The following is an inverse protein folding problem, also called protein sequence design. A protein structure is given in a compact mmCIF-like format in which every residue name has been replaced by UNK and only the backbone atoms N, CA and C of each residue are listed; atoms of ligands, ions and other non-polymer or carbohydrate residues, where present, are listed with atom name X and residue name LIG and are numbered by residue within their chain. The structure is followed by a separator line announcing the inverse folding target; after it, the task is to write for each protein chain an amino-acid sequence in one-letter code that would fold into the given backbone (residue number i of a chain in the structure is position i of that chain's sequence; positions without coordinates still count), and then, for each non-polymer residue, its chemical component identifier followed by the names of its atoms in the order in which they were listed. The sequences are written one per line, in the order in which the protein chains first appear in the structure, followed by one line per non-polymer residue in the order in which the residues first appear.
data_IF_894374600515
#
_entry.id   IF_894374600515
#
_cell.length_a   1.000
_cell.length_b   1.000
_cell.length_c   1.000
_cell.angle_alpha   90.00
_cell.angle_beta   90.00
_cell.angle_gamma   90.00
#
_symmetry.space_group_name_H-M   'P 1'
#
loop_
_entity.id
_entity.type
_entity.pdbx_description
1 polymer ?
#
# COMPACT_ATOMS: atom_id res chain seq x y z
N UNK A 1 6.77 20.35 1.36
CA UNK A 1 7.94 19.32 1.81
C UNK A 1 7.00 18.07 1.77
N UNK A 2 7.81 17.10 1.17
CA UNK A 2 7.34 15.53 1.08
C UNK A 2 6.72 14.98 1.89
N UNK A 3 6.19 15.45 2.63
CA UNK A 3 5.29 13.87 3.56
C UNK A 3 4.69 12.92 2.94
N UNK A 4 5.19 11.78 4.21
CA UNK A 4 4.74 10.30 3.50
C UNK A 4 3.48 9.97 4.33
N UNK A 5 2.03 9.69 3.53
CA UNK A 5 0.54 9.73 4.36
C UNK A 5 0.51 7.77 4.04
N UNK A 6 0.36 7.17 5.00
CA UNK A 6 -0.19 5.83 4.83
C UNK A 6 -1.50 5.92 4.02
N UNK A 7 -1.47 5.15 2.72
CA UNK A 7 -2.81 5.45 1.97
C UNK A 7 -3.50 4.12 1.85
N UNK A 8 -2.95 2.96 2.70
CA UNK A 8 -3.72 1.30 2.10
C UNK A 8 -2.50 0.37 2.78
N UNK A 9 -3.41 -0.25 3.50
CA UNK A 9 -2.78 -1.52 4.04
C UNK A 9 -3.46 -2.73 3.58
N UNK A 10 -2.63 -3.51 3.35
CA UNK A 10 -3.23 -5.04 2.69
C UNK A 10 -2.27 -6.01 2.64
N UNK A 11 -2.51 -6.88 2.03
CA UNK A 11 -1.67 -8.51 1.96
C UNK A 11 0.28 -7.88 1.23
N UNK A 12 0.86 -8.29 1.47
CA UNK A 12 1.94 -7.92 0.35
C UNK A 12 1.99 -8.31 -1.28
N UNK A 13 1.16 -8.96 -1.45
CA UNK A 13 0.82 -9.48 -2.79
C UNK A 13 -0.01 -8.03 -3.24
N UNK A 14 -1.16 -8.04 -2.88
CA UNK A 14 -1.69 -6.86 -2.91
C UNK A 14 -0.86 -4.73 -3.15
N UNK A 15 -0.14 -4.99 -1.96
CA UNK A 15 0.34 -4.32 -2.04
C UNK A 15 1.68 -3.95 -3.14
N UNK A 16 2.29 -5.11 -2.86
CA UNK A 16 3.20 -4.98 -4.59
C UNK A 16 2.84 -5.06 -5.63
N UNK A 17 1.75 -5.05 -5.91
CA UNK A 17 0.93 -5.03 -7.37
C UNK A 17 0.66 -3.41 -7.49
N UNK A 18 -0.03 -2.95 -6.37
CA UNK A 18 -0.45 -1.66 -6.05
C UNK A 18 0.66 -0.50 -6.63
N UNK A 19 2.48 -0.81 -5.87
CA UNK A 19 3.31 -0.11 -6.22
C UNK A 19 3.81 -0.23 -7.29
N UNK A 20 3.38 -1.21 -7.97
CA UNK A 20 3.84 -1.40 -8.97
C UNK A 20 3.36 -0.60 -10.14
N UNK A 21 1.96 -0.94 -10.31
CA UNK A 21 1.17 0.49 -10.53
C UNK A 21 1.26 1.78 -10.56
N UNK A 22 1.62 1.89 -9.30
CA UNK A 22 1.63 3.28 -9.14
C UNK A 22 3.46 3.82 -9.54
N UNK A 23 4.69 3.11 -9.67
CA UNK A 23 5.29 3.30 -10.18
C UNK A 23 5.24 3.35 -11.84
N UNK A 24 4.46 2.28 -12.72
CA UNK A 24 3.93 3.23 -13.86
C UNK A 24 3.18 4.33 -13.81
N UNK A 25 2.83 4.83 -13.34
CA UNK A 25 2.58 6.27 -13.03
C UNK A 25 3.36 7.24 -13.04
N UNK A 26 4.44 7.06 -12.55
CA UNK A 26 5.26 7.84 -12.25
C UNK A 26 5.06 8.52 -10.66
N UNK A 27 4.31 7.57 -9.65
CA UNK A 27 3.98 7.91 -8.36
C UNK A 27 5.00 7.13 -7.74
N UNK A 28 6.05 7.66 -6.64
CA UNK A 28 7.11 6.91 -5.82
C UNK A 28 5.89 6.99 -4.71
N UNK A 29 6.45 5.50 -4.30
CA UNK A 29 6.19 4.82 -2.46
C UNK A 29 6.59 4.24 -2.22
N UNK A 30 6.30 3.91 -0.65
CA UNK A 30 7.33 3.53 -0.24
C UNK A 30 6.24 2.36 1.00
N UNK A 31 6.91 1.25 1.07
CA UNK A 31 6.40 -0.05 1.81
C UNK A 31 6.79 -0.41 2.93
N UNK A 32 5.58 -0.44 3.77
CA UNK A 32 6.50 -0.74 5.16
C UNK A 32 5.48 -2.28 5.61
N UNK A 33 6.49 -3.29 6.24
CA UNK A 33 6.29 -4.10 6.61
C UNK A 33 6.38 -4.66 8.00
N UNK A 34 5.07 -4.55 8.48
CA UNK A 34 4.87 -4.47 9.91
C UNK A 34 4.72 -6.08 10.95
N UNK A 35 5.20 -7.05 10.14
CA UNK A 35 5.29 -8.25 10.37
C UNK A 35 6.36 -8.27 11.46
N UNK A 36 7.08 -7.73 11.68
CA UNK A 36 8.62 -7.95 12.15
C UNK A 36 7.91 -7.41 13.73
N UNK A 37 7.77 -6.12 13.68
CA UNK A 37 6.93 -5.67 15.11
C UNK A 37 5.84 -6.29 15.37
N UNK A 38 5.00 -6.82 14.99
CA UNK A 38 4.03 -7.72 15.56
C UNK A 38 4.34 -9.14 15.65
N UNK A 39 5.44 -10.03 15.36
CA UNK A 39 6.11 -11.00 15.38
C UNK A 39 6.40 -10.84 17.38
N UNK A 40 7.37 -9.67 17.34
CA UNK A 40 7.81 -9.21 18.76
C UNK A 40 6.90 -9.04 20.13
N UNK A 41 5.71 -8.60 19.36
CA UNK A 41 4.24 -8.76 20.43
C UNK A 41 4.00 -9.81 20.81
N UNK A 42 4.43 -11.03 20.11
CA UNK A 42 3.92 -12.34 20.58
C UNK A 42 2.33 -12.49 20.33
N UNK A 43 1.71 -11.85 19.49
CA UNK A 43 0.14 -11.95 19.37
C UNK A 43 0.35 -12.92 18.08
N UNK A 44 -0.85 -13.71 18.03
CA UNK A 44 -1.18 -14.35 16.38
C UNK A 44 -1.59 -12.98 15.52
N UNK A 45 -0.48 -12.79 14.44
CA UNK A 45 -0.49 -11.85 13.77
C UNK A 45 -0.84 -12.26 12.12
N UNK A 46 -1.63 -11.38 11.41
CA UNK A 46 -2.17 -11.83 9.86
C UNK A 46 -0.42 -11.51 9.76
N UNK A 47 0.10 -12.27 8.87
CA UNK A 47 1.30 -12.35 8.52
C UNK A 47 1.36 -11.49 6.71
N UNK A 48 0.67 -11.33 6.34
CA UNK A 48 0.36 -10.54 5.67
C UNK A 48 0.10 -9.05 5.38
N UNK A 49 0.41 -8.19 6.44
CA UNK A 49 -0.09 -6.75 6.73
C UNK A 49 1.09 -6.29 6.74
N UNK A 50 1.23 -5.17 5.56
CA UNK A 50 2.21 -3.94 4.59
C UNK A 50 1.03 -3.01 4.35
N UNK A 51 2.07 -1.96 5.05
CA UNK A 51 1.22 -0.45 4.84
C UNK A 51 2.52 0.17 3.38
N UNK A 52 1.61 1.08 2.88
CA UNK A 52 1.80 1.56 1.96
C UNK A 52 1.53 3.58 2.08
N UNK A 53 2.54 3.56 1.39
CA UNK A 53 2.58 5.05 1.94
C UNK A 53 3.39 5.85 0.57
N UNK A 54 2.62 7.28 0.30
CA UNK A 54 2.93 7.99 -0.99
C UNK A 54 3.07 9.29 -0.33
N UNK A 55 3.30 10.11 -1.35
CA UNK A 55 3.64 11.92 -1.28
C UNK A 55 2.63 12.61 -0.80
N UNK A 56 2.15 13.33 -0.17
CA UNK A 56 1.35 13.83 0.03
C UNK A 56 0.41 14.34 -1.16
N UNK A 57 1.63 14.72 -1.84
CA UNK A 57 1.45 15.56 -3.34
C UNK A 57 0.64 14.34 -4.36
N UNK A 58 0.99 13.24 -3.91
CA UNK A 58 0.27 11.93 -4.85
C UNK A 58 -0.58 11.53 -4.52
N UNK A 59 -1.00 11.72 -3.50
CA UNK A 59 -2.36 10.97 -2.67
C UNK A 59 -3.53 11.29 -3.49
N UNK A 60 -3.94 12.13 -4.17
CA UNK A 60 -5.38 11.99 -4.93
C UNK A 60 -4.97 11.02 -6.23
N UNK A 61 -3.87 11.16 -6.58
CA UNK A 61 -3.55 10.35 -7.83
C UNK A 61 -3.25 9.01 -7.68
N UNK A 62 -2.53 8.72 -6.64
CA UNK A 62 -2.30 7.53 -5.70
C UNK A 62 -4.14 7.13 -5.80
N UNK A 63 -4.50 7.43 -4.88
CA UNK A 63 -6.14 7.03 -4.63
C UNK A 63 -6.99 6.66 -5.78
N UNK A 64 -7.00 7.08 -6.63
CA UNK A 64 -7.55 6.88 -8.29
C UNK A 64 -7.49 5.61 -9.05
N UNK A 65 -5.75 5.69 -8.42
CA UNK A 65 -5.20 4.23 -9.06
C UNK A 65 -5.52 2.69 -8.50
N UNK A 66 -5.56 3.11 -6.87
CA UNK A 66 -5.88 2.15 -6.16
C UNK A 66 -7.62 1.98 -6.28
N UNK A 67 -8.00 2.64 -6.17
CA UNK A 67 -9.65 2.25 -6.61
C UNK A 67 -9.78 2.13 -7.91
N UNK A 68 -9.45 2.35 -8.84
CA UNK A 68 -9.43 1.36 -10.23
C UNK A 68 -9.05 -0.04 -10.22
N UNK A 69 -7.82 -0.32 -9.68
CA UNK A 69 -7.41 -1.46 -9.17
C UNK A 69 -8.38 -2.23 -8.41
N UNK A 70 -8.71 -1.93 -7.29
CA UNK A 70 -9.80 -2.56 -6.88
C UNK A 70 -11.24 -2.67 -6.91
N UNK A 71 -11.45 -1.67 -7.78
CA UNK A 71 -12.71 -2.30 -8.81
C UNK A 71 -12.39 -2.95 -9.47
N UNK A 72 -11.20 -3.22 -10.44
CA UNK A 72 -10.83 -4.59 -11.53
C UNK A 72 -11.16 -5.65 -10.55
N UNK A 73 -10.46 -5.91 -9.61
CA UNK A 73 -10.44 -7.33 -8.95
C UNK A 73 -11.53 -7.54 -8.09
N UNK A 74 -12.83 -6.61 -7.93
CA UNK A 74 -13.84 -6.91 -7.74
C UNK A 74 -15.08 -7.20 -8.25
N UNK A 75 -14.56 -7.15 -9.80
CA UNK A 75 -15.88 -6.91 -10.71
C UNK A 75 -16.04 -8.15 -11.04
N UNK A 76 -17.02 -8.55 -10.90
CA UNK A 76 -17.62 -10.35 -10.81
C UNK A 76 -18.80 -10.20 -11.91
#
# INVERSE_FOLDING_TARGET
MNEHLKILTDSSIIINRIAYLLDQNNIPSITKDNVESARLAGFGISPNEVALYVYRSDYERATKIIEAFRKESSSD
#
